data_IF_206941984313
#
_entry.id   IF_206941984313
#
_cell.length_a   1.000
_cell.length_b   1.000
_cell.length_c   1.000
_cell.angle_alpha   90.00
_cell.angle_beta   90.00
_cell.angle_gamma   90.00
#
_symmetry.space_group_name_H-M   'P 1'
#
loop_
_entity.id
_entity.type
_entity.pdbx_description
1 polymer ?
#
# COMPACT_ATOMS: atom_id res chain seq x y z
N UNK A 1 15.10 0.36 15.77
CA UNK A 1 13.68 1.39 15.35
C UNK A 1 12.66 -0.11 14.24
N UNK A 2 10.88 -0.01 14.97
CA UNK A 2 10.85 -1.24 13.89
C UNK A 2 10.03 -0.36 13.32
N UNK A 3 9.73 -0.69 12.34
CA UNK A 3 8.60 -0.57 11.41
C UNK A 3 7.42 -1.60 10.88
N UNK A 4 6.39 -1.49 11.39
CA UNK A 4 5.49 -2.26 10.61
C UNK A 4 4.59 -1.44 9.96
N UNK A 5 4.11 -2.39 8.85
CA UNK A 5 3.45 -1.69 7.46
C UNK A 5 2.34 -2.95 7.41
N UNK A 6 1.13 -2.21 7.04
CA UNK A 6 -0.06 -2.66 7.06
C UNK A 6 -0.50 -2.08 5.66
N UNK A 7 -1.50 -3.52 5.07
CA UNK A 7 -2.51 -2.84 3.85
C UNK A 7 -4.14 -2.34 4.51
N UNK A 8 -4.50 -1.33 4.32
CA UNK A 8 -5.74 -1.38 4.61
C UNK A 8 -6.75 -2.44 4.67
N UNK A 9 -7.66 -2.02 5.67
CA UNK A 9 -9.04 -3.48 5.36
C UNK A 9 -9.76 -3.64 4.31
N UNK A 10 -10.86 -4.43 4.19
CA UNK A 10 -11.46 -4.68 3.09
C UNK A 10 -12.04 -3.60 2.80
N UNK A 11 -12.40 -2.94 1.34
CA UNK A 11 -13.48 -2.46 0.89
C UNK A 11 -14.56 -3.24 -0.11
N UNK A 12 -15.88 -2.46 -0.11
CA UNK A 12 -16.69 -2.91 -0.91
C UNK A 12 -15.84 -3.75 -2.58
N UNK A 13 -15.15 -2.76 -3.32
CA UNK A 13 -14.67 -3.16 -4.28
C UNK A 13 -13.58 -4.28 -4.16
N UNK A 14 -12.82 -4.64 -2.82
CA UNK A 14 -12.14 -5.48 -2.63
C UNK A 14 -12.90 -6.75 -2.96
N UNK A 15 -13.97 -6.76 -2.14
CA UNK A 15 -14.41 -8.03 -2.20
C UNK A 15 -15.25 -8.19 -3.64
N UNK A 16 -15.69 -7.34 -4.45
CA UNK A 16 -15.57 -7.82 -6.01
C UNK A 16 -14.96 -7.50 -6.87
N UNK A 17 -13.90 -7.50 -6.55
CA UNK A 17 -12.44 -8.11 -7.16
C UNK A 17 -12.14 -6.63 -8.08
N UNK A 18 -12.44 -5.28 -7.85
CA UNK A 18 -12.06 -4.14 -8.82
C UNK A 18 -10.98 -3.53 -8.29
N UNK A 19 -10.81 -2.92 -9.08
CA UNK A 19 -9.00 -2.15 -9.16
C UNK A 19 -9.84 -1.00 -8.42
N UNK A 20 -8.75 -0.46 -7.30
CA UNK A 20 -9.46 0.24 -6.50
C UNK A 20 -8.09 1.60 -7.09
N UNK A 21 -7.35 1.59 -7.14
CA UNK A 21 -6.37 3.08 -7.57
C UNK A 21 -6.63 4.05 -6.52
N UNK A 22 -6.90 5.37 -7.12
CA UNK A 22 -6.84 6.37 -6.36
C UNK A 22 -8.35 6.85 -6.09
N UNK A 23 -9.06 5.82 -6.04
CA UNK A 23 -10.65 6.21 -5.52
C UNK A 23 -10.86 6.11 -4.60
N UNK A 24 -11.75 6.93 -3.78
CA UNK A 24 -11.55 7.46 -2.53
C UNK A 24 -13.28 6.54 -1.60
N UNK A 25 -12.73 4.77 -1.96
CA UNK A 25 -13.54 3.84 -1.07
C UNK A 25 -13.67 3.64 0.52
N UNK A 26 -14.15 3.90 0.94
CA UNK A 26 -14.23 3.15 2.32
C UNK A 26 -14.37 2.19 2.82
N UNK A 27 -13.71 1.79 3.76
CA UNK A 27 -14.00 0.44 4.72
C UNK A 27 -15.74 -0.31 4.42
N UNK A 28 -15.67 -1.82 4.05
CA UNK A 28 -16.69 -2.15 4.60
C UNK A 28 -16.64 -2.86 5.99
N UNK A 29 -17.82 -3.47 6.46
CA UNK A 29 -17.87 -3.97 7.67
C UNK A 29 -16.49 -4.84 8.34
N UNK A 30 -16.31 -5.98 7.33
CA UNK A 30 -14.98 -7.10 6.83
C UNK A 30 -14.16 -6.24 7.32
N UNK A 31 -13.37 -5.30 6.68
CA UNK A 31 -12.21 -4.56 6.72
C UNK A 31 -12.22 -3.88 8.03
N UNK A 32 -13.38 -2.72 8.48
CA UNK A 32 -13.34 -2.63 9.95
C UNK A 32 -12.88 -3.63 11.30
N UNK A 33 -13.61 -5.01 11.01
CA UNK A 33 -13.09 -6.17 11.97
C UNK A 33 -12.01 -6.45 11.51
N UNK A 34 -11.23 -6.48 10.61
CA UNK A 34 -9.88 -7.19 9.81
C UNK A 34 -9.21 -5.70 10.63
N UNK A 35 -9.23 -4.55 10.98
CA UNK A 35 -8.30 -3.63 11.41
C UNK A 35 -8.37 -3.66 13.02
N UNK A 36 -9.87 -3.74 13.46
CA UNK A 36 -9.98 -4.18 14.69
C UNK A 36 -8.94 -5.38 15.56
N UNK A 37 -8.93 -6.52 14.43
CA UNK A 37 -8.28 -7.61 15.11
C UNK A 37 -6.88 -7.26 14.88
N UNK A 38 -6.64 -6.24 14.02
CA UNK A 38 -4.68 -5.69 13.57
C UNK A 38 -4.27 -5.60 14.65
N UNK A 39 -5.44 -4.69 15.13
CA UNK A 39 -5.10 -4.03 16.56
C UNK A 39 -4.82 -4.45 17.44
N UNK A 40 -5.60 -5.51 18.08
CA UNK A 40 -5.42 -6.13 18.84
C UNK A 40 -3.97 -7.21 19.05
N UNK A 41 -3.74 -7.58 17.49
CA UNK A 41 -2.73 -8.52 17.04
C UNK A 41 -1.51 -8.01 17.71
N UNK A 42 -1.24 -6.51 17.65
CA UNK A 42 -0.35 -5.78 17.52
C UNK A 42 0.20 -4.83 18.89
N UNK A 43 -1.16 -5.13 19.72
CA UNK A 43 -1.45 -4.13 21.16
C UNK A 43 0.22 -4.42 21.43
N UNK A 44 1.16 -5.18 21.78
CA UNK A 44 1.29 -5.29 22.91
C UNK A 44 3.13 -4.66 22.26
N UNK A 45 3.20 -4.30 20.88
CA UNK A 45 3.99 -4.00 19.81
C UNK A 45 3.83 -2.28 20.67
N UNK A 46 5.20 -1.89 20.99
CA UNK A 46 5.35 -0.20 21.36
C UNK A 46 5.44 0.55 19.90
N UNK A 47 4.17 0.99 19.58
CA UNK A 47 4.03 2.31 18.69
C UNK A 47 4.24 3.62 18.78
N UNK A 48 5.31 4.28 18.14
CA UNK A 48 5.19 5.95 19.12
C UNK A 48 4.55 6.67 17.68
N UNK A 49 4.06 6.64 16.00
CA UNK A 49 3.49 7.29 15.75
C UNK A 49 3.21 6.18 14.08
N UNK A 50 2.03 6.93 13.95
CA UNK A 50 1.22 6.19 12.55
C UNK A 50 1.48 7.31 11.77
N UNK A 51 1.70 6.58 10.01
CA UNK A 51 1.79 7.21 9.10
C UNK A 51 1.19 6.29 7.90
N UNK A 52 -0.12 7.36 6.93
CA UNK A 52 -1.11 6.39 6.44
C UNK A 52 -1.32 7.35 5.36
N UNK A 53 -1.71 6.69 4.33
CA UNK A 53 -2.27 7.17 3.08
C UNK A 53 -3.39 7.80 3.46
N UNK A 54 -3.75 9.36 2.77
CA UNK A 54 -4.95 10.27 3.08
C UNK A 54 -6.49 9.20 2.51
N UNK A 55 -6.13 8.25 1.62
CA UNK A 55 -7.30 7.73 1.14
C UNK A 55 -7.96 6.69 2.48
N UNK A 56 -9.57 6.97 2.22
CA UNK A 56 -10.21 6.74 3.52
C UNK A 56 -10.03 5.71 3.97
N UNK A 57 -9.91 4.29 2.91
CA UNK A 57 -9.90 3.41 3.79
C UNK A 57 -8.63 2.96 4.43
N UNK A 58 -7.51 3.85 4.17
CA UNK A 58 -6.24 3.59 5.03
C UNK A 58 -6.78 4.37 5.92
N UNK A 59 -6.87 5.55 5.66
CA UNK A 59 -7.36 6.32 7.37
C UNK A 59 -8.02 5.81 8.10
N UNK A 60 -9.23 5.41 7.91
CA UNK A 60 -10.04 4.50 8.32
C UNK A 60 -9.59 3.42 9.71
N UNK A 61 -8.67 2.46 8.69
CA UNK A 61 -7.73 1.45 9.30
C UNK A 61 -6.66 1.96 9.80
N UNK A 62 -6.08 2.87 10.00
CA UNK A 62 -5.39 3.42 10.75
C UNK A 62 -6.22 3.91 12.25
N UNK A 63 -7.17 4.57 12.22
CA UNK A 63 -7.95 5.37 13.12
C UNK A 63 -8.68 3.98 14.44
N UNK A 64 -8.88 3.02 13.55
CA UNK A 64 -9.13 1.51 14.12
C UNK A 64 -8.36 1.40 14.72
N UNK A 65 -7.14 1.29 14.05
CA UNK A 65 -5.87 0.31 14.82
C UNK A 65 -5.58 1.52 16.13
N UNK A 66 -5.35 2.72 15.86
CA UNK A 66 -4.37 3.52 16.71
C UNK A 66 -5.67 3.10 18.10
N UNK A 67 -6.68 2.84 18.25
CA UNK A 67 -7.64 3.27 19.23
C UNK A 67 -6.64 2.21 20.74
N UNK A 68 -5.72 0.93 20.18
CA UNK A 68 -5.17 0.54 20.88
C UNK A 68 -3.48 0.98 21.54
N UNK A 69 -3.34 2.48 20.56
CA UNK A 69 -1.82 3.31 20.88
C UNK A 69 -2.30 4.63 21.51
N UNK A 70 -3.18 5.15 20.85
CA UNK A 70 -3.21 6.35 21.19
C UNK A 70 -2.74 7.71 20.71
N UNK A 71 -1.75 7.32 19.49
CA UNK A 71 -1.12 7.80 19.11
C UNK A 71 -1.10 9.51 17.92
N UNK A 72 -0.25 10.23 17.34
CA UNK A 72 -0.68 10.56 16.55
C UNK A 72 -0.31 10.13 15.56
N UNK A 73 -1.57 10.26 14.48
CA UNK A 73 -1.40 10.23 13.03
C UNK A 73 -1.10 11.27 12.16
N UNK A 74 0.26 11.02 11.19
CA UNK A 74 0.25 11.98 9.67
C UNK A 74 -0.10 11.17 8.88
N UNK A 75 -0.55 11.75 8.05
CA UNK A 75 -1.01 11.88 6.37
C UNK A 75 -0.24 12.25 5.70
N UNK A 76 0.32 11.31 4.52
CA UNK A 76 1.33 11.46 3.68
C UNK A 76 0.71 11.01 2.01
N UNK A 77 0.62 11.73 1.40
CA UNK A 77 0.13 11.44 -0.34
C UNK A 77 0.76 10.61 -0.74
N UNK A 78 2.08 10.49 -0.02
CA UNK A 78 3.30 9.41 -1.34
C UNK A 78 2.93 8.33 -1.16
N UNK A 79 2.38 8.29 0.43
CA UNK A 79 1.51 6.74 1.04
C UNK A 79 0.52 6.14 0.08
N UNK A 80 0.14 6.66 -1.00
CA UNK A 80 -1.26 6.74 -1.74
C UNK A 80 -1.08 5.37 -2.66
N UNK A 81 -2.25 4.65 -2.65
CA UNK A 81 -2.20 3.14 -3.85
C UNK A 81 -1.68 4.09 -5.12
N UNK A 82 -0.79 3.11 -6.02
CA UNK A 82 -0.45 3.70 -7.27
C UNK A 82 -1.77 3.94 -8.45
N UNK A 83 -2.20 5.09 -8.70
CA UNK A 83 -3.22 5.64 -9.68
C UNK A 83 -2.87 4.67 -11.07
N UNK A 84 -4.26 3.51 -11.17
CA UNK A 84 -4.59 2.86 -12.12
C UNK A 84 -5.11 3.63 -13.23
N UNK A 85 -5.38 4.82 -13.32
CA UNK A 85 -6.58 5.70 -14.47
C UNK A 85 -7.23 4.93 -15.10
N UNK A 86 -7.34 5.28 -16.49
CA UNK A 86 -8.52 4.56 -17.34
C UNK A 86 -9.17 3.18 -16.52
N UNK A 87 -8.38 1.88 -15.61
CA UNK A 87 -8.55 1.20 -15.45
C UNK A 87 -9.39 1.05 -13.90
N UNK A 88 -9.31 2.01 -13.34
CA UNK A 88 -9.99 2.47 -12.09
C UNK A 88 -11.51 2.03 -11.91
N UNK A 89 -11.97 0.71 -10.89
CA UNK A 89 -13.32 0.19 -10.95
C UNK A 89 -13.63 -0.45 -11.90
N UNK A 90 -12.74 -1.08 -12.88
CA UNK A 90 -13.05 -2.24 -13.60
C UNK A 90 -12.38 -3.88 -12.32
N UNK A 91 -13.09 -4.65 -12.77
CA UNK A 91 -12.80 -5.91 -12.18
C UNK A 91 -11.31 -6.76 -13.03
N UNK A 92 -10.67 -7.72 -12.23
CA UNK A 92 -9.53 -8.42 -12.55
C UNK A 92 -9.69 -9.13 -14.00
N UNK A 93 -11.11 -10.20 -14.42
CA UNK A 93 -11.49 -10.67 -15.05
C UNK A 93 -11.71 -9.76 -16.39
N UNK A 94 -11.98 -8.13 -16.68
CA UNK A 94 -12.49 -7.16 -17.65
C UNK A 94 -10.73 -6.66 -17.74
N UNK A 95 -9.99 -6.40 -16.92
CA UNK A 95 -8.65 -6.32 -17.03
C UNK A 95 -7.90 -7.42 -17.18
N UNK A 96 -8.33 -8.62 -17.35
CA UNK A 96 -7.54 -9.68 -18.27
C UNK A 96 -8.05 -10.01 -19.52
N UNK A 97 -9.42 -9.00 -20.46
CA UNK A 97 -9.90 -9.32 -21.56
C UNK A 97 -8.95 -8.51 -22.08
N UNK A 98 -9.18 -7.05 -21.43
CA UNK A 98 -8.31 -5.20 -22.04
C UNK A 98 -6.88 -6.50 -22.19
N UNK A 99 -5.92 -6.89 -21.40
CA UNK A 99 -4.70 -7.33 -21.79
C UNK A 99 -5.08 -8.27 -22.67
N UNK A 100 -5.64 -8.69 -23.16
CA UNK A 100 -5.51 -9.73 -24.20
C UNK A 100 -5.48 -8.23 -25.70
N UNK A 101 -6.24 -7.52 -25.67
CA UNK A 101 -6.85 -6.35 -26.72
C UNK A 101 -5.84 -5.24 -26.70
N UNK A 102 -4.95 -5.27 -25.85
CA UNK A 102 -4.02 -4.18 -24.86
C UNK A 102 -2.53 -4.91 -24.54
N UNK A 103 -1.73 -5.73 -25.07
CA UNK A 103 -0.80 -6.16 -24.16
C UNK A 103 0.31 -5.64 -23.65
N UNK A 104 0.31 -4.15 -23.92
CA UNK A 104 1.12 -2.95 -23.56
C UNK A 104 0.84 -2.45 -22.00
N UNK A 105 -0.16 -3.25 -21.38
CA UNK A 105 -0.78 -3.10 -20.11
C UNK A 105 -0.03 -3.99 -19.33
N UNK A 106 0.67 -4.99 -19.57
CA UNK A 106 1.51 -5.73 -18.81
C UNK A 106 3.26 -4.87 -19.00
N UNK A 107 3.28 -4.51 -19.87
CA UNK A 107 4.59 -3.58 -20.28
C UNK A 107 4.22 -2.23 -19.20
N UNK A 108 3.33 -1.73 -18.88
CA UNK A 108 2.87 -0.45 -17.65
C UNK A 108 3.03 -1.20 -16.46
N UNK A 109 3.48 -2.29 -16.40
CA UNK A 109 3.33 -2.92 -14.95
C UNK A 109 4.83 -3.09 -15.02
N UNK A 110 5.94 -3.11 -15.70
CA UNK A 110 7.15 -3.55 -16.13
C UNK A 110 7.99 -2.22 -15.47
N UNK A 111 8.80 -1.75 -14.28
CA UNK A 111 9.64 -1.36 -13.70
C UNK A 111 10.60 -0.96 -15.24
N UNK A 112 11.26 -1.67 -15.89
CA UNK A 112 12.24 -1.47 -16.42
C UNK A 112 11.58 -0.47 -18.01
N UNK A 113 10.33 -0.68 -18.40
CA UNK A 113 10.32 -0.41 -19.39
C UNK A 113 9.34 1.14 -19.01
N UNK A 114 8.79 1.75 -17.61
CA UNK A 114 8.66 2.67 -17.71
C UNK A 114 7.73 3.45 -18.93
N UNK A 115 6.51 3.06 -18.85
CA UNK A 115 5.07 3.36 -19.55
C UNK A 115 4.44 3.74 -19.30
N UNK A 116 4.17 4.97 -19.77
CA UNK A 116 2.82 5.73 -18.83
C UNK A 116 1.58 6.04 -20.37
N UNK A 117 1.06 5.32 -20.05
CA UNK A 117 -0.54 5.11 -21.20
C UNK A 117 -1.41 4.44 -20.27
N UNK A 118 -2.90 5.10 -20.57
CA UNK A 118 -4.02 4.79 -19.87
C UNK A 118 -4.42 5.88 -18.47
N UNK A 119 -3.38 7.03 -18.41
CA UNK A 119 -3.29 7.40 -17.34
C UNK A 119 -2.66 6.91 -16.05
N UNK A 120 -2.17 5.65 -16.02
CA UNK A 120 -1.49 4.96 -15.09
C UNK A 120 -0.37 5.59 -14.57
N UNK A 121 0.11 5.93 -13.39
CA UNK A 121 1.39 6.17 -13.13
C UNK A 121 2.01 5.01 -13.00
N UNK A 122 3.46 5.31 -13.43
CA UNK A 122 4.54 4.10 -14.06
C UNK A 122 5.35 3.21 -12.39
N UNK A 123 5.51 2.40 -12.70
CA UNK A 123 6.30 1.73 -11.48
C UNK A 123 6.97 2.41 -11.05
N UNK A 124 8.09 3.63 -12.02
CA UNK A 124 9.05 3.63 -11.46
C UNK A 124 8.92 5.38 -10.50
N UNK A 125 7.63 5.89 -11.41
CA UNK A 125 7.33 7.35 -10.29
C UNK A 125 6.29 6.89 -9.05
N UNK A 126 6.04 5.28 -8.95
CA UNK A 126 5.41 4.65 -7.62
C UNK A 126 6.66 4.50 -6.91
N UNK A 127 7.68 4.15 -7.10
CA UNK A 127 8.66 3.93 -6.24
C UNK A 127 9.81 4.92 -5.93
N UNK A 128 9.50 5.55 -7.12
CA UNK A 128 10.55 7.64 -6.33
C UNK A 128 10.09 7.69 -4.97
N UNK A 129 8.01 8.10 -5.16
CA UNK A 129 7.61 8.86 -4.43
C UNK A 129 7.60 7.85 -2.66
N UNK A 130 7.59 6.90 -2.74
CA UNK A 130 7.94 5.73 -1.64
C UNK A 130 8.90 6.09 -1.47
N UNK A 131 10.48 5.94 -1.71
CA UNK A 131 11.25 5.93 -1.62
C UNK A 131 12.16 7.11 -0.77
N UNK A 132 11.44 8.51 -1.36
CA UNK A 132 11.38 9.68 -0.69
C UNK A 132 10.38 9.34 0.55
N UNK A 133 9.89 9.17 0.68
CA UNK A 133 8.85 9.22 1.89
C UNK A 133 9.31 8.49 3.04
N UNK A 134 9.80 7.13 2.57
CA UNK A 134 10.46 6.12 3.62
C UNK A 134 12.10 7.28 4.06
N UNK A 135 12.64 7.39 3.15
CA UNK A 135 13.96 8.20 3.15
C UNK A 135 13.70 9.41 4.48
N UNK A 136 12.33 9.91 4.51
CA UNK A 136 12.03 11.18 5.53
C UNK A 136 11.58 10.89 6.80
N UNK A 137 11.01 9.43 6.44
CA UNK A 137 10.62 8.59 7.97
C UNK A 137 11.44 7.93 8.58
N UNK A 138 12.62 7.37 8.28
CA UNK A 138 13.22 6.78 8.42
C UNK A 138 14.92 7.88 9.21
N UNK A 139 14.56 9.08 8.89
CA UNK A 139 15.79 10.04 9.07
C UNK A 139 14.67 10.41 10.35
N UNK A 140 13.69 11.20 10.02
CA UNK A 140 12.31 12.29 11.09
C UNK A 140 11.92 11.49 12.34
N UNK A 141 11.75 10.15 12.08
CA UNK A 141 11.41 9.21 13.34
C UNK A 141 12.62 8.63 13.38
N UNK A 142 14.31 8.78 13.97
CA UNK A 142 14.98 8.08 13.91
C UNK A 142 15.04 7.33 15.71
N UNK A 143 14.64 6.07 15.66
CA UNK A 143 14.93 6.15 17.58
C UNK A 143 12.67 5.52 17.62
N UNK A 144 12.79 6.02 16.84
CA UNK A 144 10.45 5.69 17.54
C UNK A 144 10.41 4.52 16.57
N UNK A 145 9.05 3.36 16.73
CA UNK A 145 8.72 2.74 15.88
C UNK A 145 7.68 3.18 15.22
N UNK A 146 7.66 3.41 14.10
CA UNK A 146 6.49 3.69 13.15
C UNK A 146 5.46 2.17 12.72
N UNK A 147 4.28 2.84 12.74
CA UNK A 147 3.28 1.97 12.03
C UNK A 147 2.70 2.63 10.58
N UNK A 148 3.14 1.96 9.41
CA UNK A 148 2.82 2.30 8.34
C UNK A 148 1.56 1.76 7.55
N UNK A 149 0.17 2.42 7.47
CA UNK A 149 -0.81 1.99 6.70
C UNK A 149 -0.73 2.13 5.07
N UNK A 150 -1.31 1.75 4.11
CA UNK A 150 -1.02 1.62 3.04
C UNK A 150 -1.78 0.88 2.07
N UNK A 151 -1.57 0.45 1.05
CA UNK A 151 -2.19 -0.47 -0.23
C UNK A 151 -1.13 -1.49 -0.68
N UNK A 152 -1.94 -1.97 -1.12
CA UNK A 152 -1.68 -3.60 -1.78
C UNK A 152 -0.59 -3.30 -3.08
N UNK A 153 -0.27 -2.47 -3.86
CA UNK A 153 0.69 -2.35 -4.89
C UNK A 153 1.97 -1.20 -3.97
N UNK A 154 1.40 -0.27 -3.01
CA UNK A 154 2.10 0.95 -2.74
C UNK A 154 3.20 -0.16 -1.22
N UNK A 155 2.83 -1.11 -0.92
CA UNK A 155 3.46 -2.19 -0.22
C UNK A 155 4.60 -2.54 -1.06
N UNK A 156 4.88 -3.21 -2.06
CA UNK A 156 5.99 -3.93 -3.13
C UNK A 156 6.74 -2.92 -2.52
N UNK A 157 6.91 -1.89 -3.40
CA UNK A 157 8.39 -1.06 -3.31
C UNK A 157 8.71 -0.28 -1.59
N UNK A 158 8.44 -0.45 -0.40
CA UNK A 158 8.26 -0.23 0.64
C UNK A 158 8.94 -1.61 1.15
N UNK A 159 8.28 -3.21 0.88
CA UNK A 159 9.02 -3.70 1.02
C UNK A 159 10.39 -4.15 0.93
N UNK A 160 10.63 -3.81 -0.81
CA UNK A 160 12.06 -3.77 -1.79
C UNK A 160 12.89 -2.66 -0.76
N UNK A 161 12.24 -1.29 -0.21
CA UNK A 161 13.57 -0.16 0.44
C UNK A 161 14.30 -1.05 1.82
N UNK A 162 13.11 -2.01 2.98
CA UNK A 162 13.31 -2.47 4.18
C UNK A 162 14.37 -3.75 3.82
N UNK A 163 13.82 -4.57 2.47
CA UNK A 163 14.33 -5.42 2.31
C UNK A 163 16.17 -5.86 1.35
N UNK A 164 16.50 -4.14 1.09
CA UNK A 164 17.33 -3.88 0.48
C UNK A 164 17.68 -4.67 -0.99
N UNK A 165 15.97 -4.97 -1.61
CA UNK A 165 15.54 -5.93 -2.61
C UNK A 165 15.79 -5.17 -4.14
N UNK A 166 16.54 -5.41 -4.82
CA UNK A 166 16.67 -4.17 -6.21
C UNK A 166 15.63 -4.20 -6.85
N UNK A 167 15.20 -2.92 -7.42
CA UNK A 167 14.28 -2.64 -8.19
C UNK A 167 14.18 -3.00 -9.37
N UNK A 168 15.17 -3.40 -10.16
CA UNK A 168 15.35 -3.94 -11.49
C UNK A 168 14.70 -5.20 -11.42
N UNK A 169 14.12 -5.83 -9.98
CA UNK A 169 13.94 -7.30 -10.12
C UNK A 169 11.72 -7.79 -9.98
N UNK A 170 11.93 -6.06 -9.88
CA UNK A 170 10.07 -6.31 -9.41
C UNK A 170 9.40 -6.94 -10.75
N UNK A 171 10.11 -7.11 -11.89
CA UNK A 171 9.63 -8.10 -12.86
C UNK A 171 9.46 -9.14 -12.52
N UNK A 172 9.78 -10.23 -11.43
CA UNK A 172 9.44 -11.18 -10.85
C UNK A 172 8.55 -11.07 -9.45
N UNK A 173 7.25 -10.96 -10.15
CA UNK A 173 6.19 -10.72 -8.89
C UNK A 173 6.09 -11.99 -7.89
N UNK A 174 6.19 -12.76 -8.87
CA UNK A 174 6.50 -14.17 -7.86
C UNK A 174 7.01 -13.77 -6.44
N UNK A 175 7.90 -13.51 -6.46
CA UNK A 175 9.16 -13.57 -5.21
C UNK A 175 8.52 -12.16 -4.37
N UNK A 176 8.11 -10.97 -4.83
CA UNK A 176 7.62 -10.15 -3.77
C UNK A 176 5.93 -9.70 -4.14
N UNK A 177 5.10 -10.13 -3.37
CA UNK A 177 3.74 -9.80 -3.69
C UNK A 177 3.57 -8.30 -2.67
N UNK A 178 2.39 -7.52 -3.26
CA UNK A 178 1.92 -7.18 -2.08
C UNK A 178 1.03 -7.58 -0.97
N UNK A 179 0.87 -6.51 -0.12
CA UNK A 179 0.21 -7.06 1.39
C UNK A 179 -1.38 -7.23 0.90
N UNK A 180 -1.86 -8.54 1.98
CA UNK A 180 -2.86 -8.98 2.02
C UNK A 180 -4.11 -7.85 2.81
N UNK A 181 -5.03 -7.58 2.78
CA UNK A 181 -6.11 -6.72 3.76
C UNK A 181 -5.72 -7.40 5.02
N UNK A 182 -4.92 -6.01 5.58
CA UNK A 182 -4.89 -6.00 7.39
C UNK A 182 -3.81 -6.92 7.77
N UNK A 183 -2.92 -7.54 6.49
CA UNK A 183 -1.36 -8.15 6.52
C UNK A 183 -0.50 -7.22 7.28
N UNK A 184 0.31 -7.67 8.71
CA UNK A 184 1.59 -6.64 9.11
C UNK A 184 2.31 -7.85 8.14
N UNK A 185 3.57 -6.51 8.37
CA UNK A 185 4.56 -7.10 8.32
C UNK A 185 6.00 -5.81 8.84
N UNK A 186 6.50 -6.44 9.39
CA UNK A 186 7.56 -5.94 10.45
C UNK A 186 8.81 -5.75 9.98
N UNK A 187 10.05 -4.72 10.27
CA UNK A 187 10.94 -4.42 9.81
C UNK A 187 12.00 -3.90 10.69
N UNK A 188 12.87 -4.19 11.33
CA UNK A 188 13.81 -3.80 12.16
C UNK A 188 15.46 -3.17 11.86
N UNK A 189 15.32 -1.80 11.80
CA UNK A 189 16.40 -1.08 10.82
C UNK A 189 17.15 0.27 12.30
#
# INVERSE_FOLDING_TARGET
>A
MKVFITRHGQTEWNSLGRLQGRKDIELNEVGKEQALITGEKIKDEKIDIIITSPLKRARETAEIINKQFNVEIVEDDRLMERCYGDFEGITKVELKEKKIQYPEIDDACNYLKNIDIFNMETIQDLCARIYECLDEITTKYKGENVLIVTHGSSSIPIKCYFMKYPLENLVDREKIKGLENCEVVEFEI
#
